data_IF_791726508167
#
_entry.id   IF_791726508167
#
_cell.length_a   1.000
_cell.length_b   1.000
_cell.length_c   1.000
_cell.angle_alpha   90.00
_cell.angle_beta   90.00
_cell.angle_gamma   90.00
#
_symmetry.space_group_name_H-M   'P 1'
#
loop_
_entity.id
_entity.type
_entity.pdbx_description
1 polymer ?
#
# COMPACT_ATOMS: atom_id res chain seq x y z
N UNK A 1 21.91 -10.63 -2.48
CA UNK A 1 20.91 -9.96 -3.61
C UNK A 1 19.89 -10.09 -2.48
N UNK A 2 18.79 -8.60 -2.19
CA UNK A 2 17.59 -8.93 -1.50
C UNK A 2 16.45 -8.94 -2.30
N UNK A 3 15.43 -9.47 -3.07
CA UNK A 3 14.17 -9.46 -3.04
C UNK A 3 13.46 -8.53 -2.65
N UNK A 4 13.27 -7.27 -3.70
CA UNK A 4 12.42 -6.12 -3.29
C UNK A 4 10.92 -6.06 -3.68
N UNK A 5 9.58 -6.18 -2.57
CA UNK A 5 8.71 -6.64 -2.96
C UNK A 5 7.44 -4.94 -2.52
N UNK A 6 7.32 -4.70 -3.72
CA UNK A 6 6.36 -3.31 -3.57
C UNK A 6 4.63 -3.86 -3.02
N UNK A 7 4.86 -3.19 -1.67
CA UNK A 7 2.82 -3.82 -1.72
C UNK A 7 2.05 -2.33 -2.00
N UNK A 8 1.68 -2.24 -2.99
CA UNK A 8 0.93 -0.97 -3.39
C UNK A 8 -0.56 -1.01 -3.41
N UNK A 9 -1.50 -0.46 -1.96
CA UNK A 9 -2.94 -0.37 -2.15
C UNK A 9 -3.57 0.73 -1.60
N UNK A 10 -4.39 1.05 -2.18
CA UNK A 10 -5.44 1.96 -1.72
C UNK A 10 -7.05 1.22 -1.04
N UNK A 11 -6.87 2.66 0.09
CA UNK A 11 -8.06 2.30 1.38
C UNK A 11 -8.21 3.38 1.88
N UNK A 12 -10.13 3.41 1.96
CA UNK A 12 -10.68 4.43 2.44
C UNK A 12 -10.75 4.63 4.07
N UNK A 13 -11.55 3.32 4.26
CA UNK A 13 -11.69 2.93 5.63
C UNK A 13 -10.81 2.22 5.89
N UNK A 14 -9.55 2.36 5.61
CA UNK A 14 -8.40 1.75 6.30
C UNK A 14 -8.01 -0.01 6.21
N UNK A 15 -9.36 -0.96 5.81
CA UNK A 15 -9.07 -2.72 5.89
C UNK A 15 -8.30 -2.94 5.03
N UNK A 16 -8.01 -2.20 4.09
CA UNK A 16 -6.60 -2.94 2.77
C UNK A 16 -5.56 -2.15 3.39
N UNK A 17 -5.08 -1.60 4.22
CA UNK A 17 -4.12 -0.80 4.89
C UNK A 17 -3.76 -1.77 5.93
N UNK A 18 -4.91 -2.28 6.40
CA UNK A 18 -4.24 -3.48 8.07
C UNK A 18 -3.95 -4.66 6.75
N UNK A 19 -4.62 -4.60 5.82
CA UNK A 19 -4.27 -6.40 5.48
C UNK A 19 -2.98 -5.88 4.64
N UNK A 20 -2.33 -4.83 4.12
CA UNK A 20 -0.91 -4.51 3.61
C UNK A 20 0.34 -4.55 4.76
N UNK A 21 -0.45 -4.35 5.77
CA UNK A 21 0.56 -4.42 6.87
C UNK A 21 0.76 -6.02 7.33
N UNK A 22 -0.19 -6.69 7.12
CA UNK A 22 -0.14 -8.36 7.55
C UNK A 22 0.60 -8.95 6.84
N UNK A 23 0.33 -8.05 4.91
CA UNK A 23 1.35 -8.77 3.92
C UNK A 23 2.46 -8.53 3.93
N UNK A 24 2.73 -7.32 4.81
CA UNK A 24 4.21 -7.25 4.94
C UNK A 24 4.83 -8.12 5.70
N UNK A 25 4.36 -7.97 6.85
CA UNK A 25 5.06 -9.21 7.41
C UNK A 25 5.28 -10.87 7.27
N UNK A 26 4.12 -10.96 6.57
CA UNK A 26 3.95 -12.21 5.82
C UNK A 26 5.50 -12.23 4.58
N UNK A 27 5.52 -11.31 3.91
CA UNK A 27 6.45 -11.38 2.57
C UNK A 27 7.88 -11.05 3.52
N UNK A 28 8.10 -10.24 4.76
CA UNK A 28 9.19 -10.13 5.57
C UNK A 28 9.63 -11.28 6.35
N UNK A 29 8.90 -12.63 6.54
CA UNK A 29 9.44 -13.52 6.90
C UNK A 29 10.05 -14.68 5.94
N UNK A 30 10.16 -14.13 4.86
CA UNK A 30 10.57 -15.15 3.94
C UNK A 30 12.54 -14.67 3.59
N UNK A 31 13.51 -15.62 4.04
CA UNK A 31 14.40 -15.08 3.95
C UNK A 31 15.20 -14.67 2.89
N UNK A 32 16.16 -12.92 2.78
CA UNK A 32 16.07 -12.70 1.42
C UNK A 32 15.31 -11.73 0.96
N UNK A 33 13.89 -11.60 1.42
CA UNK A 33 12.79 -11.10 0.64
C UNK A 33 12.83 -9.57 1.68
N UNK A 34 12.45 -8.68 1.07
CA UNK A 34 12.03 -7.59 2.16
C UNK A 34 10.74 -6.60 1.24
N UNK A 35 9.89 -6.33 1.94
CA UNK A 35 8.65 -5.51 1.59
C UNK A 35 8.55 -3.84 2.05
N UNK A 36 8.06 -2.95 0.78
CA UNK A 36 7.49 -1.81 1.28
C UNK A 36 5.91 -1.54 0.94
N UNK A 37 5.54 -0.91 1.92
CA UNK A 37 4.06 -0.98 1.89
C UNK A 37 4.15 0.47 1.02
N UNK A 38 3.37 0.86 0.09
CA UNK A 38 3.14 2.13 -1.20
C UNK A 38 1.29 2.61 -1.28
N UNK A 39 1.10 3.87 -0.92
CA UNK A 39 -0.30 4.22 -1.26
C UNK A 39 -0.21 4.58 -2.56
N UNK A 40 -1.46 4.23 -2.91
CA UNK A 40 -1.63 4.68 -4.53
C UNK A 40 -2.48 6.89 -3.68
N UNK A 41 -2.81 7.42 -5.03
CA UNK A 41 -2.96 9.03 -4.37
C UNK A 41 -4.25 9.06 -4.70
N UNK A 42 -4.52 9.83 -3.45
CA UNK A 42 -6.12 10.01 -3.65
C UNK A 42 -7.09 10.69 -4.29
N UNK A 43 -8.32 9.91 -4.72
CA UNK A 43 -8.73 10.93 -6.42
C UNK A 43 -10.43 12.00 -5.78
N UNK A 44 -10.29 11.36 -4.58
CA UNK A 44 -11.51 12.03 -4.09
C UNK A 44 -10.94 13.63 -3.90
N UNK A 45 -11.94 14.28 -3.50
CA UNK A 45 -11.72 15.45 -2.53
C UNK A 45 -12.21 15.60 -1.41
N UNK A 46 -11.00 16.47 -0.87
CA UNK A 46 -11.04 16.58 0.87
C UNK A 46 -12.60 16.70 1.46
N UNK A 47 -13.73 17.34 0.66
CA UNK A 47 -14.85 17.44 1.12
C UNK A 47 -15.70 16.57 0.99
N UNK A 48 -15.83 15.78 0.16
CA UNK A 48 -15.94 14.01 -0.17
C UNK A 48 -15.87 13.27 1.22
N UNK A 49 -14.39 13.11 1.80
CA UNK A 49 -13.97 12.11 2.42
C UNK A 49 -14.62 12.76 3.78
N UNK A 50 -14.98 14.11 3.73
CA UNK A 50 -15.14 14.45 4.91
C UNK A 50 -16.78 13.68 5.10
N UNK A 51 -17.37 14.04 4.01
CA UNK A 51 -19.06 13.49 3.78
C UNK A 51 -19.11 11.68 4.03
N UNK A 52 -17.94 11.27 3.63
CA UNK A 52 -17.72 10.15 3.90
C UNK A 52 -17.41 9.46 5.45
N UNK A 53 -17.11 10.54 6.27
CA UNK A 53 -16.03 10.07 7.23
C UNK A 53 -15.14 9.02 7.79
N UNK A 54 -14.65 9.52 6.00
CA UNK A 54 -13.44 8.82 5.88
C UNK A 54 -11.96 9.14 7.06
N UNK A 55 -11.37 8.09 7.71
CA UNK A 55 -10.23 7.96 8.23
C UNK A 55 -9.05 8.85 8.00
N UNK A 56 -7.83 9.22 8.67
CA UNK A 56 -6.90 9.44 7.81
C UNK A 56 -6.46 8.74 7.76
N UNK A 57 -5.32 8.66 6.66
CA UNK A 57 -4.69 7.79 5.60
C UNK A 57 -3.10 7.48 6.57
N UNK A 58 -3.18 5.78 6.54
CA UNK A 58 -1.78 5.98 6.86
C UNK A 58 -0.38 6.43 6.28
N UNK A 59 0.61 7.00 7.04
CA UNK A 59 1.46 7.39 6.95
C UNK A 59 2.50 6.43 5.76
N UNK A 60 2.32 6.25 4.56
CA UNK A 60 2.87 5.19 4.05
C UNK A 60 3.08 6.27 2.47
N UNK A 61 4.61 6.26 2.01
CA UNK A 61 5.07 6.61 0.51
C UNK A 61 3.93 6.52 -0.56
N UNK A 62 3.95 7.52 -1.40
CA UNK A 62 3.21 7.29 -2.36
C UNK A 62 3.71 6.46 -3.75
N UNK A 63 3.03 5.20 -4.41
CA UNK A 63 3.39 4.51 -5.43
C UNK A 63 3.37 5.81 -6.40
N UNK A 64 4.80 5.52 -7.31
CA UNK A 64 4.79 5.96 -8.75
C UNK A 64 5.31 4.58 -10.00
N UNK A 65 4.95 5.54 -11.20
CA UNK A 65 5.40 4.32 -11.79
C UNK A 65 6.64 3.68 -12.02
N UNK A 66 7.86 4.47 -11.29
CA UNK A 66 9.11 3.93 -11.14
C UNK A 66 9.00 2.88 -9.87
N UNK A 67 7.87 2.89 -8.91
CA UNK A 67 7.77 2.14 -7.36
C UNK A 67 7.53 0.94 -8.63
N UNK A 68 6.74 0.56 -9.53
CA UNK A 68 6.85 -0.25 -10.51
C UNK A 68 8.21 -0.99 -11.01
N UNK A 69 8.73 -0.10 -11.76
CA UNK A 69 10.12 -0.62 -12.28
C UNK A 69 11.55 -1.14 -11.48
N UNK A 70 11.40 -1.02 -10.38
CA UNK A 70 12.16 -0.77 -9.28
C UNK A 70 11.61 -2.43 -8.28
N UNK A 71 10.54 -2.49 -8.59
CA UNK A 71 10.31 -4.12 -7.68
C UNK A 71 10.45 -5.25 -8.60
N UNK A 72 11.24 -6.16 -7.37
CA UNK A 72 11.55 -7.40 -8.46
C UNK A 72 10.10 -8.18 -8.27
N UNK A 73 8.65 -7.64 -7.02
CA UNK A 73 7.37 -8.44 -6.93
C UNK A 73 6.69 -7.52 -6.81
N UNK A 74 5.46 -7.19 -7.22
CA UNK A 74 4.19 -6.49 -7.05
C UNK A 74 3.16 -7.42 -6.45
N UNK A 75 2.69 -6.62 -4.80
CA UNK A 75 1.02 -6.88 -4.38
C UNK A 75 0.65 -6.26 -4.44
N UNK A 76 -0.84 -6.39 -4.74
CA UNK A 76 -1.77 -5.11 -5.14
C UNK A 76 -2.78 -5.11 -3.88
N UNK A 77 -3.44 -4.08 -3.80
CA UNK A 77 -4.73 -4.54 -2.51
C UNK A 77 -5.78 -3.32 -2.47
N UNK A 78 -6.78 -3.61 -3.35
CA UNK A 78 -7.91 -2.30 -3.17
C UNK A 78 -9.16 -3.27 -2.85
N UNK A 79 -9.80 -2.28 -2.32
CA UNK A 79 -11.35 -2.43 -1.45
C UNK A 79 -12.24 -2.72 -2.74
N UNK A 80 -13.19 -3.83 -2.82
CA UNK A 80 -13.99 -4.23 -3.81
C UNK A 80 -15.54 -3.28 -3.87
#
# INVERSE_FOLDING_TARGET
MTVNVAIIYYSIYGHAATLAEATKEGVDSVSGVKATIYQVPETLWEEILTKMHAPPKRDYPIATPETLKEADGILFGYPT
#
